data_IF_813457790656
#
_entry.id   IF_813457790656
#
_cell.length_a   1.000
_cell.length_b   1.000
_cell.length_c   1.000
_cell.angle_alpha   90.00
_cell.angle_beta   90.00
_cell.angle_gamma   90.00
#
_symmetry.space_group_name_H-M   'P 1'
#
loop_
_entity.id
_entity.type
_entity.pdbx_description
1 polymer ?
#
# COMPACT_ATOMS: atom_id res chain seq x y z
N UNK A 1 47.12 10.79 -12.74
CA UNK A 1 46.67 9.61 -13.61
C UNK A 1 45.70 8.88 -12.68
N UNK A 2 45.10 9.16 -11.81
CA UNK A 2 44.17 8.94 -10.96
C UNK A 2 42.95 9.48 -10.86
N UNK A 3 42.98 10.51 -11.42
CA UNK A 3 41.78 11.40 -11.41
C UNK A 3 41.15 11.45 -12.53
N UNK A 4 41.84 11.01 -13.26
CA UNK A 4 40.91 10.40 -15.13
C UNK A 4 40.14 9.07 -14.95
N UNK A 5 40.69 8.41 -14.11
CA UNK A 5 40.30 7.10 -14.13
C UNK A 5 38.91 6.68 -13.61
N UNK A 6 38.88 8.09 -12.31
CA UNK A 6 37.30 8.03 -11.65
C UNK A 6 36.45 8.56 -12.72
N UNK A 7 36.65 9.83 -13.73
CA UNK A 7 35.74 10.38 -14.62
C UNK A 7 35.20 9.30 -15.55
N UNK A 8 36.22 8.52 -16.09
CA UNK A 8 35.79 7.40 -16.72
C UNK A 8 34.84 6.04 -16.30
N UNK A 9 34.83 6.07 -14.88
CA UNK A 9 33.69 5.16 -13.98
C UNK A 9 32.89 5.97 -13.64
N UNK A 10 32.53 7.12 -13.62
CA UNK A 10 31.00 8.62 -13.55
C UNK A 10 30.59 7.86 -14.99
N UNK A 11 31.33 7.96 -15.96
CA UNK A 11 30.70 7.72 -17.99
C UNK A 11 30.50 6.03 -17.87
N UNK A 12 30.89 5.51 -17.33
CA UNK A 12 30.48 3.92 -17.71
C UNK A 12 29.35 3.39 -16.78
N UNK A 13 29.12 4.18 -15.89
CA UNK A 13 27.64 3.86 -14.68
C UNK A 13 26.48 4.76 -15.37
N UNK A 14 26.43 5.32 -16.26
CA UNK A 14 25.45 6.08 -16.96
C UNK A 14 25.20 4.63 -18.45
N UNK A 15 24.83 3.50 -17.75
CA UNK A 15 23.95 2.77 -18.71
C UNK A 15 22.56 2.78 -18.24
N UNK A 16 22.00 2.80 -19.34
CA UNK A 16 20.40 3.49 -19.51
C UNK A 16 20.08 2.20 -18.01
N UNK A 17 19.44 3.13 -17.15
CA UNK A 17 18.43 1.96 -16.37
C UNK A 17 17.11 2.41 -16.83
N UNK A 18 17.65 1.49 -17.84
CA UNK A 18 15.31 1.59 -18.21
C UNK A 18 14.73 1.48 -16.79
N UNK A 19 13.56 2.16 -16.43
CA UNK A 19 13.03 2.00 -15.00
C UNK A 19 11.32 1.28 -16.10
N UNK A 20 11.21 -0.39 -15.38
CA UNK A 20 9.87 -0.82 -15.96
C UNK A 20 8.98 -0.49 -14.32
N UNK A 21 7.92 -0.45 -14.55
CA UNK A 21 6.72 -0.47 -13.62
C UNK A 21 5.19 -1.07 -14.27
N UNK A 22 5.02 -1.52 -13.12
CA UNK A 22 3.34 -1.49 -13.13
C UNK A 22 2.28 -1.10 -12.68
N UNK A 23 1.03 -0.18 -13.30
CA UNK A 23 -0.05 0.38 -12.81
C UNK A 23 -1.29 0.21 -12.65
N UNK A 24 -1.80 0.32 -11.66
CA UNK A 24 -3.70 -0.24 -11.77
C UNK A 24 -3.92 -1.70 -11.71
N UNK A 25 -2.84 -2.66 -11.29
CA UNK A 25 -3.31 -3.60 -10.69
C UNK A 25 -3.31 -3.68 -9.09
N UNK A 26 -3.19 -5.32 -8.56
CA UNK A 26 -3.82 -5.27 -7.69
C UNK A 26 -2.23 -5.84 -6.32
N UNK A 27 -1.44 -4.96 -7.01
CA UNK A 27 -0.45 -4.74 -5.88
C UNK A 27 1.02 -4.54 -7.19
N UNK A 28 2.37 -4.30 -6.26
CA UNK A 28 3.21 -4.56 -6.86
C UNK A 28 3.82 -4.60 -7.94
N UNK A 29 3.23 -6.16 -7.98
CA UNK A 29 3.75 -7.23 -9.08
C UNK A 29 2.79 -7.70 -10.17
N UNK A 30 1.69 -7.20 -10.46
CA UNK A 30 0.63 -7.34 -11.51
C UNK A 30 -0.20 -5.58 -11.96
N UNK A 31 -0.19 -5.16 -13.14
CA UNK A 31 -1.02 -4.27 -13.83
C UNK A 31 -0.22 -4.08 -15.23
N UNK A 32 -0.92 -2.91 -15.94
CA UNK A 32 -0.68 -2.19 -16.55
C UNK A 32 0.93 -2.26 -17.22
N UNK A 33 1.75 -2.75 -18.12
CA UNK A 33 3.66 -2.38 -17.65
C UNK A 33 3.51 -1.09 -18.55
N UNK A 34 4.28 -0.01 -17.93
CA UNK A 34 4.89 0.84 -18.31
C UNK A 34 6.35 0.80 -18.52
N UNK A 35 6.81 1.75 -19.72
CA UNK A 35 8.50 1.33 -19.78
C UNK A 35 9.26 2.85 -19.54
N UNK A 36 10.16 3.37 -19.20
CA UNK A 36 10.80 4.48 -19.61
C UNK A 36 11.68 4.39 -20.38
N UNK A 37 11.65 5.58 -21.88
CA UNK A 37 12.80 5.55 -22.45
C UNK A 37 13.88 7.32 -21.76
N UNK A 38 14.70 7.19 -22.14
CA UNK A 38 15.09 8.31 -21.95
C UNK A 38 14.40 9.83 -20.84
N UNK A 39 13.67 9.11 -19.85
CA UNK A 39 13.11 10.04 -19.14
C UNK A 39 11.36 10.14 -19.47
N UNK A 40 10.96 9.45 -20.47
CA UNK A 40 9.38 9.42 -21.31
C UNK A 40 8.79 8.50 -20.74
N UNK A 41 7.84 8.17 -19.94
CA UNK A 41 7.25 6.82 -20.13
C UNK A 41 6.05 6.32 -21.06
N UNK A 42 6.08 5.55 -21.29
CA UNK A 42 5.06 5.40 -22.31
C UNK A 42 4.37 3.50 -22.16
N UNK A 43 2.87 3.09 -22.70
CA UNK A 43 2.78 1.64 -22.36
C UNK A 43 3.39 1.09 -23.51
N UNK A 44 3.38 -0.64 -23.09
CA UNK A 44 3.72 -1.50 -24.22
C UNK A 44 2.51 -1.65 -25.16
N UNK A 45 2.95 -2.02 -26.36
CA UNK A 45 1.74 -2.86 -27.43
C UNK A 45 1.85 -3.99 -26.79
N UNK A 46 0.14 -4.55 -26.65
CA UNK A 46 -0.34 -6.12 -26.57
C UNK A 46 -0.49 -6.78 -27.56
N UNK A 47 -0.57 -6.47 -29.24
CA UNK A 47 -0.44 -7.06 -30.50
C UNK A 47 0.67 -8.32 -30.43
N UNK A 48 1.23 -8.50 -29.37
CA UNK A 48 2.48 -9.67 -29.61
C UNK A 48 2.89 -9.50 -28.36
N UNK A 49 2.00 -9.06 -27.29
CA UNK A 49 2.76 -9.35 -25.91
C UNK A 49 2.22 -10.59 -25.29
N UNK A 50 2.97 -11.81 -24.73
CA UNK A 50 3.08 -13.03 -24.75
C UNK A 50 3.83 -13.45 -22.90
N UNK A 51 3.70 -14.46 -22.68
CA UNK A 51 4.48 -14.86 -21.07
C UNK A 51 6.11 -15.09 -21.27
N UNK A 52 6.36 -14.69 -22.58
CA UNK A 52 8.33 -14.61 -22.68
C UNK A 52 8.05 -12.82 -22.43
N UNK A 53 7.08 -12.37 -22.96
CA UNK A 53 7.44 -10.63 -22.47
C UNK A 53 7.14 -10.66 -20.94
N UNK A 54 6.17 -11.15 -20.28
CA UNK A 54 5.88 -10.75 -19.48
C UNK A 54 7.09 -11.84 -17.96
N UNK A 55 7.46 -12.24 -18.46
CA UNK A 55 8.63 -13.30 -17.94
C UNK A 55 9.82 -12.41 -17.68
N UNK A 56 10.45 -11.56 -18.68
CA UNK A 56 11.35 -10.62 -18.29
C UNK A 56 10.91 -9.56 -17.60
N UNK A 57 9.82 -8.96 -17.57
CA UNK A 57 9.33 -7.73 -16.79
C UNK A 57 9.09 -8.04 -15.03
N UNK A 58 8.65 -9.64 -14.98
CA UNK A 58 8.34 -9.91 -13.86
C UNK A 58 9.56 -10.24 -12.81
N UNK A 59 10.96 -10.55 -13.65
CA UNK A 59 12.31 -10.73 -13.35
C UNK A 59 13.31 -9.40 -13.13
N UNK A 60 12.40 -8.50 -14.17
CA UNK A 60 12.86 -7.30 -13.74
C UNK A 60 12.43 -6.60 -12.47
N UNK A 61 10.94 -6.63 -12.49
CA UNK A 61 10.36 -6.01 -11.42
C UNK A 61 10.83 -6.66 -10.14
N UNK A 62 11.24 -7.92 -10.27
CA UNK A 62 11.89 -9.00 -8.84
C UNK A 62 10.12 -9.52 -8.36
N UNK A 63 9.51 -9.27 -9.03
CA UNK A 63 8.21 -10.26 -8.72
C UNK A 63 7.72 -11.83 -9.10
N UNK A 64 9.30 -12.63 -9.28
CA UNK A 64 9.41 -13.94 -9.81
C UNK A 64 8.94 -14.15 -11.10
N UNK A 65 8.46 -14.99 -11.74
CA UNK A 65 8.18 -15.63 -12.57
C UNK A 65 6.51 -15.23 -13.39
N UNK A 66 6.22 -15.13 -15.04
CA UNK A 66 5.29 -14.56 -15.14
C UNK A 66 4.15 -15.57 -15.28
N UNK A 67 3.14 -15.11 -14.52
CA UNK A 67 2.01 -16.19 -14.35
C UNK A 67 1.05 -15.86 -15.65
N UNK A 68 0.56 -14.72 -15.78
CA UNK A 68 -0.15 -14.15 -17.03
C UNK A 68 0.53 -12.80 -17.87
N UNK A 69 -0.06 -12.77 -18.76
CA UNK A 69 0.60 -11.82 -20.37
C UNK A 69 -0.98 -11.40 -20.72
N UNK A 70 -1.15 -10.24 -21.02
CA UNK A 70 -2.55 -9.35 -21.34
C UNK A 70 -2.01 -8.21 -22.29
N UNK A 71 -3.04 -8.23 -23.51
CA UNK A 71 -2.80 -7.61 -24.12
C UNK A 71 -3.72 -6.57 -25.19
N UNK A 72 -5.03 -6.50 -23.75
CA UNK A 72 -5.77 -5.52 -24.37
C UNK A 72 -6.56 -5.12 -23.06
N UNK A 73 -5.55 -4.19 -22.32
CA UNK A 73 -5.61 -3.10 -21.57
C UNK A 73 -6.25 -3.56 -20.25
N UNK A 74 -6.33 -5.05 -19.92
CA UNK A 74 -6.98 -5.68 -18.43
C UNK A 74 -6.84 -4.78 -17.71
N UNK A 75 -6.14 -3.66 -17.39
CA UNK A 75 -5.45 -3.10 -16.15
C UNK A 75 -6.02 -1.04 -16.15
N UNK A 76 -7.24 -1.47 -17.48
CA UNK A 76 -7.42 0.31 -17.62
C UNK A 76 -6.03 0.33 -18.60
N UNK A 77 -6.61 1.29 -19.56
CA UNK A 77 -5.98 2.09 -20.97
C UNK A 77 -5.05 2.80 -20.23
N UNK A 78 -4.10 2.65 -20.63
CA UNK A 78 -2.58 4.08 -20.27
C UNK A 78 -3.35 5.39 -21.35
N UNK A 79 -1.80 6.35 -21.51
CA UNK A 79 -1.94 7.56 -21.88
C UNK A 79 -0.63 7.70 -22.69
N UNK A 80 -0.69 8.93 -23.65
CA UNK A 80 1.01 9.01 -24.06
C UNK A 80 1.34 7.40 -25.33
N UNK A 81 2.63 7.84 -25.15
CA UNK A 81 3.45 7.47 -26.19
C UNK A 81 3.25 5.83 -25.77
N UNK A 82 3.19 4.99 -27.08
CA UNK A 82 2.77 3.64 -26.74
C UNK A 82 4.08 3.10 -27.15
N UNK A 83 5.13 2.15 -26.69
CA UNK A 83 6.35 2.02 -26.89
C UNK A 83 5.72 0.35 -28.01
N UNK A 84 6.67 0.28 -29.25
CA UNK A 84 6.36 -1.25 -30.17
C UNK A 84 7.61 -2.21 -29.51
N UNK A 85 6.81 -3.63 -30.14
CA UNK A 85 7.82 -4.02 -30.59
C UNK A 85 9.14 -5.16 -29.36
N UNK A 86 8.21 -4.85 -28.29
CA UNK A 86 9.17 -5.79 -27.63
C UNK A 86 8.86 -7.37 -27.99
N UNK A 87 9.65 -8.21 -28.65
CA UNK A 87 9.43 -9.64 -28.83
C UNK A 87 10.87 -10.05 -27.98
N UNK A 88 10.52 -10.64 -26.74
CA UNK A 88 11.55 -11.13 -25.42
C UNK A 88 10.73 -13.07 -26.08
N UNK A 89 12.56 -13.59 -25.60
CA UNK A 89 12.71 -14.74 -25.39
C UNK A 89 12.05 -15.59 -24.01
N UNK A 90 12.09 -14.46 -23.10
CA UNK A 90 12.21 -14.70 -21.08
C UNK A 90 13.38 -15.26 -20.76
N UNK A 91 14.13 -15.25 -21.47
CA UNK A 91 16.19 -14.78 -21.33
C UNK A 91 15.82 -13.86 -20.68
N UNK A 92 16.14 -12.86 -21.09
CA UNK A 92 16.65 -11.46 -21.26
C UNK A 92 16.60 -10.64 -19.53
N UNK A 93 17.69 -10.08 -19.38
CA UNK A 93 18.05 -9.24 -18.17
C UNK A 93 17.02 -8.15 -17.91
N UNK A 94 16.51 -7.79 -18.79
CA UNK A 94 15.66 -6.60 -18.79
C UNK A 94 14.78 -6.28 -20.67
N UNK A 95 13.14 -5.95 -20.47
CA UNK A 95 12.87 -5.27 -21.45
C UNK A 95 13.21 -4.92 -22.65
N UNK A 96 14.08 -3.73 -22.15
CA UNK A 96 14.60 -3.18 -23.43
C UNK A 96 15.80 -4.25 -24.26
N UNK A 97 16.45 -4.97 -23.55
CA UNK A 97 17.10 -6.00 -23.94
C UNK A 97 16.23 -7.28 -25.12
N UNK A 98 15.16 -6.81 -24.91
CA UNK A 98 14.41 -8.03 -26.09
C UNK A 98 14.22 -7.24 -27.47
N UNK A 99 14.30 -8.75 -28.60
CA UNK A 99 14.42 -7.76 -29.46
C UNK A 99 13.44 -6.87 -30.00
N UNK A 100 13.89 -5.61 -30.51
CA UNK A 100 12.50 -4.92 -31.68
C UNK A 100 12.24 -6.11 -32.27
N UNK A 101 10.96 -5.79 -32.62
CA UNK A 101 10.16 -6.93 -34.01
C UNK A 101 10.15 -6.07 -34.89
N UNK A 102 10.06 -6.55 -36.39
CA UNK A 102 9.53 -5.75 -37.33
C UNK A 102 8.43 -4.86 -37.38
N UNK A 103 8.33 -3.69 -37.06
CA UNK A 103 7.27 -2.70 -37.02
C UNK A 103 6.09 -3.39 -37.64
N UNK A 104 4.86 -4.21 -37.01
CA UNK A 104 3.73 -4.51 -37.77
C UNK A 104 3.18 -3.01 -38.68
N UNK A 105 2.47 -3.47 -39.76
CA UNK A 105 1.81 -2.00 -40.36
C UNK A 105 0.47 -1.58 -39.77
N UNK A 106 0.45 -2.10 -38.33
CA UNK A 106 -0.83 -1.98 -37.79
C UNK A 106 -0.61 -1.12 -36.53
N UNK A 107 -1.23 0.44 -36.03
CA UNK A 107 -1.28 1.12 -34.96
C UNK A 107 -1.96 0.53 -33.77
N UNK A 108 -0.78 0.10 -32.78
CA UNK A 108 -1.75 -0.13 -31.58
C UNK A 108 -2.17 1.49 -31.23
N UNK A 109 -3.23 0.70 -30.09
CA UNK A 109 -4.02 1.88 -29.66
C UNK A 109 -3.79 1.63 -27.76
N UNK A 110 -4.49 2.59 -26.67
CA UNK A 110 -4.41 1.85 -25.99
C UNK A 110 -5.00 1.22 -25.29
N UNK A 111 -6.41 0.77 -25.91
CA UNK A 111 -7.21 -0.52 -25.87
C UNK A 111 -6.41 -1.82 -25.36
N UNK A 112 -5.14 -1.40 -26.03
CA UNK A 112 -4.31 -2.57 -26.57
C UNK A 112 -3.06 -2.46 -25.71
N UNK A 113 -3.19 -2.10 -24.59
CA UNK A 113 -2.03 -2.14 -23.69
C UNK A 113 -1.65 -3.12 -23.16
N UNK A 114 -0.42 -3.79 -23.01
CA UNK A 114 -0.12 -4.53 -22.51
C UNK A 114 0.34 -4.46 -20.71
N UNK A 115 -0.28 -5.85 -20.65
CA UNK A 115 -0.36 -6.24 -18.42
C UNK A 115 0.28 -7.70 -18.39
N UNK A 116 0.77 -7.32 -16.91
CA UNK A 116 1.51 -8.43 -16.49
C UNK A 116 0.36 -9.49 -15.04
N UNK A 117 0.68 -10.00 -14.48
CA UNK A 117 0.56 -11.04 -13.75
C UNK A 117 1.88 -11.51 -13.41
N UNK A 118 2.51 -11.72 -12.17
CA UNK A 118 3.76 -12.05 -11.74
C UNK A 118 3.26 -13.18 -10.14
N UNK A 119 4.17 -14.17 -10.36
CA UNK A 119 4.01 -15.15 -9.30
C UNK A 119 3.98 -14.84 -8.14
N UNK A 120 4.69 -13.66 -8.34
CA UNK A 120 4.41 -12.85 -6.40
C UNK A 120 3.76 -11.50 -6.37
N UNK A 121 2.66 -11.83 -7.09
CA UNK A 121 1.87 -11.09 -7.56
C UNK A 121 0.59 -11.67 -6.63
N UNK A 122 -0.12 -11.75 -5.58
CA UNK A 122 -1.67 -12.10 -4.87
C UNK A 122 -1.21 -13.77 -5.02
N UNK A 123 -0.75 -14.37 -3.88
CA UNK A 123 -0.27 -15.03 -3.14
C UNK A 123 -1.67 -15.48 -2.28
N UNK A 124 -1.25 -14.02 -1.15
CA UNK A 124 -1.44 -13.82 -0.53
C UNK A 124 -2.50 -12.13 -0.38
N UNK A 125 -3.47 -12.44 -0.01
CA UNK A 125 -4.17 -11.22 0.86
C UNK A 125 -5.06 -11.01 2.33
N UNK A 126 -5.48 -10.15 2.14
CA UNK A 126 -5.82 -9.52 3.87
C UNK A 126 -7.04 -9.42 3.29
N UNK A 127 -8.36 -9.46 4.63
CA UNK A 127 -10.17 -9.30 4.10
C UNK A 127 -10.09 -8.96 5.53
N UNK A 128 -11.32 -7.95 5.52
CA UNK A 128 -12.04 -7.61 6.63
C UNK A 128 -11.11 -6.87 7.49
N UNK A 129 -10.11 -6.57 7.12
CA UNK A 129 -9.34 -5.59 7.87
C UNK A 129 -9.36 -3.88 8.09
N UNK A 130 -8.58 -3.13 8.69
CA UNK A 130 -8.83 -1.38 9.16
C UNK A 130 -7.92 -1.10 7.71
N UNK A 131 -7.75 -1.76 6.87
CA UNK A 131 -6.33 -1.21 6.06
C UNK A 131 -5.99 -2.45 5.51
N UNK A 132 -5.01 -2.48 3.98
CA UNK A 132 -4.34 -3.21 3.04
C UNK A 132 -3.13 -4.30 4.07
N UNK A 133 -2.73 -3.57 5.36
CA UNK A 133 -2.28 -4.22 6.14
C UNK A 133 -2.49 -5.02 7.48
N UNK A 134 -3.84 -5.21 7.48
CA UNK A 134 -4.97 -5.88 8.63
C UNK A 134 -5.49 -6.48 7.74
N UNK A 135 -6.24 -7.50 8.24
CA UNK A 135 -7.00 -8.85 8.18
C UNK A 135 -6.82 -9.85 8.21
N UNK A 136 -8.00 -11.04 8.04
CA UNK A 136 -7.74 -12.32 7.85
C UNK A 136 -6.94 -13.25 6.54
N UNK A 137 -6.06 -13.63 6.47
CA UNK A 137 -5.40 -13.95 5.49
C UNK A 137 -5.93 -15.04 4.77
N UNK A 138 -6.02 -14.35 3.53
CA UNK A 138 -6.93 -15.84 2.37
C UNK A 138 -5.45 -16.08 1.57
N UNK A 139 -4.73 -17.20 1.12
CA UNK A 139 -4.14 -17.63 0.15
C UNK A 139 -5.09 -18.49 -0.86
N UNK A 140 -4.07 -17.88 -2.15
CA UNK A 140 -4.77 -18.85 -3.03
C UNK A 140 -3.85 -19.65 -3.78
N UNK A 141 -4.77 -21.48 -4.14
CA UNK A 141 -3.58 -22.35 -4.47
C UNK A 141 -4.44 -22.83 -5.74
N UNK A 142 -3.32 -22.94 -6.79
CA UNK A 142 -4.13 -23.60 -8.01
C UNK A 142 -5.84 -23.10 -8.41
N UNK A 143 -6.10 -21.71 -8.34
CA UNK A 143 -7.08 -20.56 -8.70
C UNK A 143 -8.04 -20.26 -7.81
N UNK A 144 -8.17 -21.40 -6.73
CA UNK A 144 -8.81 -21.17 -5.52
C UNK A 144 -8.58 -20.31 -4.35
N UNK A 145 -9.45 -18.97 -4.29
CA UNK A 145 -8.75 -18.80 -2.46
C UNK A 145 -9.23 -19.61 -1.54
N UNK A 146 -8.67 -19.40 -0.46
CA UNK A 146 -8.90 -20.02 1.00
C UNK A 146 -8.65 -19.47 1.70
N UNK A 147 -8.85 -19.58 3.22
CA UNK A 147 -8.32 -18.90 4.70
C UNK A 147 -7.39 -20.14 5.30
N UNK A 148 -6.78 -19.75 6.21
CA UNK A 148 -5.59 -20.14 6.82
C UNK A 148 -6.07 -20.55 8.12
N UNK A 149 -5.86 -21.84 8.50
CA UNK A 149 -6.18 -22.39 9.76
C UNK A 149 -5.20 -21.77 11.02
N UNK A 150 -6.00 -21.38 12.19
CA UNK A 150 -5.41 -20.61 13.32
C UNK A 150 -4.71 -21.55 14.34
N UNK A 151 -4.76 -22.24 14.57
CA UNK A 151 -4.20 -23.65 15.52
C UNK A 151 -3.14 -23.83 15.28
N UNK A 152 -2.12 -23.13 14.13
CA UNK A 152 -0.73 -22.80 14.40
C UNK A 152 -0.41 -21.78 13.93
N UNK A 153 -1.08 -20.41 13.90
CA UNK A 153 -1.02 -19.26 13.10
C UNK A 153 -0.22 -18.70 14.17
N UNK A 154 0.86 -18.09 14.13
CA UNK A 154 1.74 -17.49 14.90
C UNK A 154 2.34 -16.44 14.18
N UNK A 155 2.95 -15.44 15.32
CA UNK A 155 3.94 -14.14 14.65
C UNK A 155 4.85 -14.85 13.92
N UNK A 156 5.83 -15.72 13.32
CA UNK A 156 6.76 -15.83 12.47
C UNK A 156 6.10 -16.04 11.00
N UNK A 157 4.55 -16.57 10.92
CA UNK A 157 3.87 -16.76 9.83
C UNK A 157 3.36 -15.14 9.25
N UNK A 158 2.76 -14.79 10.47
CA UNK A 158 3.00 -13.01 10.19
C UNK A 158 3.74 -12.15 9.60
N UNK A 159 4.89 -12.69 10.24
CA UNK A 159 6.01 -11.77 9.41
C UNK A 159 6.05 -11.55 7.72
N UNK A 160 6.01 -13.22 7.67
CA UNK A 160 6.08 -13.37 6.37
C UNK A 160 5.08 -12.86 5.32
N UNK A 161 4.04 -13.08 5.87
CA UNK A 161 2.72 -12.50 5.43
C UNK A 161 3.13 -10.79 5.07
N UNK A 162 3.82 -10.15 6.44
CA UNK A 162 3.53 -8.56 6.55
C UNK A 162 4.75 -8.32 5.46
N UNK A 163 6.02 -9.09 4.88
CA UNK A 163 6.55 -8.62 4.08
C UNK A 163 6.76 -8.81 2.62
N UNK A 164 5.52 -10.02 2.29
CA UNK A 164 5.15 -10.23 1.10
C UNK A 164 4.12 -9.25 0.87
N UNK A 165 3.23 -8.58 1.88
CA UNK A 165 2.13 -7.71 1.54
C UNK A 165 2.96 -6.37 1.55
N UNK A 166 4.10 -6.35 1.75
CA UNK A 166 4.74 -4.71 1.68
C UNK A 166 4.26 -4.27 2.96
N UNK A 167 4.12 -4.39 3.54
CA UNK A 167 3.45 -4.10 5.29
C UNK A 167 4.55 -3.62 6.59
N UNK A 168 5.86 -4.00 6.13
CA UNK A 168 6.58 -4.12 6.87
C UNK A 168 7.03 -5.30 8.23
N UNK A 169 6.91 -5.19 9.07
CA UNK A 169 7.39 -6.37 10.21
C UNK A 169 5.83 -6.57 10.83
N UNK A 170 5.53 -8.04 11.41
CA UNK A 170 4.34 -8.46 12.37
C UNK A 170 4.72 -8.07 13.55
N UNK A 171 2.97 -7.10 13.71
CA UNK A 171 2.63 -6.68 14.68
C UNK A 171 1.84 -7.49 16.00
N UNK A 172 0.63 -8.66 14.91
CA UNK A 172 0.46 -9.31 15.41
C UNK A 172 -0.36 -10.56 14.65
N UNK A 173 -0.68 -11.65 15.09
CA UNK A 173 -0.96 -12.63 14.61
C UNK A 173 -2.59 -13.05 15.38
N UNK A 174 -3.68 -13.42 14.85
CA UNK A 174 -4.54 -14.03 15.52
C UNK A 174 -5.56 -15.24 14.90
N UNK A 175 -5.26 -16.23 15.58
CA UNK A 175 -6.20 -17.51 15.25
C UNK A 175 -7.50 -18.13 15.17
N UNK A 176 -7.98 -16.99 15.74
CA UNK A 176 -9.37 -16.99 16.46
C UNK A 176 -10.38 -15.91 15.33
N UNK A 177 -10.11 -16.21 14.24
CA UNK A 177 -11.30 -15.24 13.32
C UNK A 177 -11.55 -13.51 13.88
N UNK A 178 -10.38 -13.24 13.95
CA UNK A 178 -10.89 -11.76 14.48
C UNK A 178 -11.57 -10.90 13.46
N UNK A 179 -11.10 -11.23 12.44
CA UNK A 179 -11.58 -10.26 11.41
C UNK A 179 -12.70 -11.22 10.38
N UNK A 180 -13.71 -12.18 11.31
CA UNK A 180 -14.51 -12.81 10.84
C UNK A 180 -13.90 -13.98 9.68
N UNK A 181 -14.60 -14.81 10.38
CA UNK A 181 -14.41 -16.26 9.66
C UNK A 181 -14.84 -15.55 8.23
N UNK A 182 -14.08 -16.38 7.59
CA UNK A 182 -14.67 -16.80 5.75
C UNK A 182 -15.26 -18.03 5.30
N UNK A 183 -14.94 -18.54 4.06
CA UNK A 183 -15.92 -19.40 3.55
C UNK A 183 -15.09 -20.38 2.50
N UNK A 184 -15.62 -21.31 2.65
CA UNK A 184 -14.47 -22.43 1.11
C UNK A 184 -13.40 -23.03 2.17
N UNK A 185 -12.84 -23.60 0.74
CA UNK A 185 -11.61 -24.01 1.61
C UNK A 185 -10.48 -23.21 2.70
N UNK A 186 -10.19 -24.44 4.04
CA UNK A 186 -9.48 -23.40 4.53
C UNK A 186 -8.03 -24.67 4.81
N UNK A 187 -6.72 -23.73 4.23
CA UNK A 187 -5.19 -23.87 4.25
C UNK A 187 -4.69 -24.29 5.27
N UNK A 188 -4.22 -25.65 5.57
CA UNK A 188 -3.31 -26.03 6.31
C UNK A 188 -2.27 -25.50 7.07
N UNK A 189 -1.35 -26.13 7.88
CA UNK A 189 0.25 -26.24 8.15
C UNK A 189 0.89 -25.17 7.37
N UNK A 190 0.98 -24.07 7.58
CA UNK A 190 2.13 -23.12 7.64
C UNK A 190 2.95 -23.19 8.50
N UNK A 191 4.11 -23.64 7.92
CA UNK A 191 5.40 -23.60 9.57
C UNK A 191 6.26 -22.74 9.27
N UNK A 192 6.00 -21.60 9.05
CA UNK A 192 7.01 -20.34 8.95
C UNK A 192 8.21 -20.32 9.75
N UNK A 193 9.39 -20.02 9.79
CA UNK A 193 10.35 -19.59 10.66
C UNK A 193 10.66 -17.77 10.73
N UNK A 194 10.05 -17.04 9.82
CA UNK A 194 9.33 -15.59 9.62
C UNK A 194 10.76 -15.22 8.54
N UNK A 195 11.70 -15.92 8.20
CA UNK A 195 12.39 -14.94 7.08
C UNK A 195 12.29 -15.90 5.60
N UNK A 196 11.56 -16.33 5.58
CA UNK A 196 11.07 -16.46 4.45
C UNK A 196 10.10 -15.44 3.10
N UNK A 197 10.51 -15.42 1.90
CA UNK A 197 10.53 -14.68 1.03
C UNK A 197 9.07 -15.05 0.91
N UNK A 198 8.05 -15.66 0.84
CA UNK A 198 6.96 -16.09 0.69
C UNK A 198 6.26 -17.22 1.59
N UNK A 199 4.75 -16.87 1.59
CA UNK A 199 4.14 -17.67 2.77
C UNK A 199 4.13 -19.58 1.96
N UNK A 200 4.12 -19.65 0.89
CA UNK A 200 4.28 -20.56 -0.19
C UNK A 200 5.45 -21.41 0.44
N UNK A 201 6.44 -20.46 0.62
CA UNK A 201 8.23 -21.11 1.07
C UNK A 201 8.28 -22.19 2.41
N UNK A 202 7.15 -21.22 3.11
CA UNK A 202 6.91 -22.37 4.48
C UNK A 202 6.92 -23.36 4.46
N UNK A 203 7.65 -24.80 5.93
CA UNK A 203 7.39 -25.86 5.47
C UNK A 203 5.44 -25.78 5.71
N UNK A 204 5.45 -27.12 4.78
CA UNK A 204 3.81 -27.62 4.77
C UNK A 204 4.31 -28.46 6.20
N UNK A 205 3.67 -28.42 7.39
CA UNK A 205 3.22 -29.09 8.62
C UNK A 205 3.02 -30.01 8.32
N UNK A 206 3.26 -31.10 9.56
CA UNK A 206 2.26 -32.33 9.32
C UNK A 206 0.42 -32.41 9.67
N UNK A 207 -0.29 -32.34 9.10
CA UNK A 207 -1.54 -32.48 8.67
C UNK A 207 -1.96 -33.08 10.23
N UNK A 208 -2.18 -32.11 10.56
CA UNK A 208 -3.02 -31.82 12.15
C UNK A 208 -4.52 -33.00 12.01
N UNK A 209 -4.80 -33.82 13.03
CA UNK A 209 -5.81 -34.86 12.90
C UNK A 209 -7.20 -34.21 13.19
N UNK A 210 -7.15 -32.94 13.63
CA UNK A 210 -7.94 -31.65 14.04
C UNK A 210 -8.44 -31.32 12.83
N UNK A 211 -10.11 -30.59 12.46
CA UNK A 211 -10.12 -29.84 11.14
C UNK A 211 -10.37 -28.70 11.94
N UNK A 212 -10.25 -27.40 11.28
CA UNK A 212 -10.38 -26.31 11.75
C UNK A 212 -11.45 -26.24 11.02
N UNK A 213 -12.31 -25.07 11.80
CA UNK A 213 -13.62 -24.09 11.49
C UNK A 213 -13.10 -23.00 10.77
N UNK A 214 -13.93 -22.07 10.38
CA UNK A 214 -14.04 -20.88 9.90
C UNK A 214 -13.71 -19.77 11.62
N UNK A 215 -14.40 -20.28 12.23
CA UNK A 215 -14.29 -19.79 13.75
C UNK A 215 -12.62 -19.79 14.23
N UNK A 216 -11.55 -20.27 13.65
CA UNK A 216 -10.32 -20.30 13.71
C UNK A 216 -9.38 -19.85 12.01
N UNK A 217 -10.10 -19.12 12.14
CA UNK A 217 -9.52 -18.50 10.44
C UNK A 217 -8.13 -17.43 11.21
N UNK A 218 -7.20 -17.64 10.37
CA UNK A 218 -5.93 -16.78 10.70
C UNK A 218 -5.99 -15.08 10.19
N UNK A 219 -5.63 -14.38 11.10
CA UNK A 219 -5.37 -13.06 10.59
C UNK A 219 -4.03 -12.58 10.99
N UNK A 220 -3.81 -11.37 10.82
CA UNK A 220 -2.54 -10.07 10.85
C UNK A 220 -2.80 -9.21 10.85
N UNK A 221 -1.64 -8.70 11.96
CA UNK A 221 -1.80 -6.50 11.92
C UNK A 221 -0.25 -6.44 11.62
N UNK A 222 0.18 -5.61 10.44
CA UNK A 222 1.37 -5.46 10.46
C UNK A 222 1.73 -4.04 10.70
N UNK A 223 3.03 -3.57 10.80
CA UNK A 223 3.88 -2.54 10.68
C UNK A 223 3.47 -1.29 10.73
N UNK A 224 3.04 -1.51 8.57
CA UNK A 224 2.86 -0.47 8.67
C UNK A 224 1.03 -0.06 8.18
N UNK A 225 0.75 -0.61 9.01
CA UNK A 225 -0.76 -0.52 9.28
C UNK A 225 -0.84 0.50 10.31
N UNK A 226 -0.18 1.54 9.60
CA UNK A 226 -0.92 3.02 10.20
C UNK A 226 -1.90 3.12 10.61
N UNK A 227 -2.31 2.49 12.02
CA UNK A 227 -4.18 2.69 12.45
C UNK A 227 -4.16 3.82 12.90
N UNK A 228 -4.96 4.49 11.97
CA UNK A 228 -4.89 5.92 12.09
C UNK A 228 -6.73 5.82 13.10
N UNK A 229 -6.65 6.24 14.50
CA UNK A 229 -7.95 6.48 15.01
C UNK A 229 -8.63 7.70 15.23
N UNK A 230 -9.64 7.94 15.48
CA UNK A 230 -10.69 9.08 15.97
C UNK A 230 -10.94 8.97 17.39
N UNK A 231 -10.32 9.84 18.38
CA UNK A 231 -11.25 9.49 19.43
C UNK A 231 -11.56 10.58 20.25
N UNK A 232 -12.69 10.80 20.98
CA UNK A 232 -13.61 12.01 21.51
C UNK A 232 -14.05 12.86 20.40
N UNK A 233 -14.53 12.00 19.19
CA UNK A 233 -15.76 12.91 18.56
C UNK A 233 -17.03 12.31 18.05
N UNK A 234 -18.18 12.50 17.95
CA UNK A 234 -19.36 12.37 17.30
C UNK A 234 -19.48 11.26 16.27
N UNK A 235 -19.11 9.75 16.76
CA UNK A 235 -19.09 8.99 16.17
C UNK A 235 -17.18 8.89 15.57
N UNK A 236 -17.53 7.42 14.43
CA UNK A 236 -16.31 7.06 13.64
C UNK A 236 -15.56 8.04 12.82
N UNK A 237 -16.14 8.88 12.49
CA UNK A 237 -15.64 9.77 11.56
C UNK A 237 -15.10 11.26 11.82
N UNK A 238 -14.96 11.53 13.38
CA UNK A 238 -14.64 12.78 13.59
C UNK A 238 -13.94 12.48 15.02
N UNK A 239 -13.34 13.28 15.14
CA UNK A 239 -12.64 12.91 16.92
C UNK A 239 -10.86 13.66 16.62
N UNK A 240 -10.32 13.95 17.77
CA UNK A 240 -8.65 13.48 17.47
C UNK A 240 -8.26 12.95 17.15
N UNK A 241 -7.00 12.92 16.75
CA UNK A 241 -6.00 11.99 15.33
C UNK A 241 -5.14 11.64 16.19
N UNK A 242 -5.24 9.99 16.22
CA UNK A 242 -4.06 9.16 17.18
C UNK A 242 -3.61 8.55 15.98
N UNK A 243 -2.31 7.88 15.63
CA UNK A 243 -1.30 7.59 14.60
C UNK A 243 -0.62 6.46 15.88
N UNK A 244 -0.60 5.49 15.47
CA UNK A 244 0.51 4.35 16.24
C UNK A 244 1.76 4.23 15.36
N UNK A 245 2.57 3.87 16.04
CA UNK A 245 4.11 4.11 15.63
C UNK A 245 5.11 2.97 16.49
N UNK A 246 5.75 2.14 15.62
CA UNK A 246 6.23 0.96 16.48
C UNK A 246 5.70 0.68 17.86
N UNK A 247 3.96 0.31 17.55
CA UNK A 247 3.45 -0.62 19.03
C UNK A 247 2.91 1.06 20.00
N UNK A 248 3.35 1.96 19.74
CA UNK A 248 2.91 3.22 20.92
C UNK A 248 1.66 3.83 19.92
N UNK A 249 0.81 4.25 21.10
CA UNK A 249 0.02 5.50 20.24
C UNK A 249 0.18 6.48 20.62
N UNK A 250 0.26 8.09 20.06
CA UNK A 250 0.49 9.08 20.01
C UNK A 250 -0.64 9.92 19.08
N UNK A 251 -0.63 11.29 19.76
CA UNK A 251 -1.07 12.36 19.08
C UNK A 251 -0.80 13.18 18.10
N UNK A 252 -1.40 13.58 17.16
CA UNK A 252 -0.69 14.23 16.24
C UNK A 252 -0.32 15.76 16.77
N UNK A 253 0.40 16.53 16.38
CA UNK A 253 0.48 18.09 16.15
C UNK A 253 -0.18 18.56 15.58
N UNK A 254 -0.73 19.86 15.89
CA UNK A 254 -1.34 20.96 15.53
C UNK A 254 -0.95 21.74 14.46
N UNK A 255 0.35 21.88 14.73
CA UNK A 255 1.29 23.08 14.10
C UNK A 255 1.24 22.34 12.82
N UNK A 256 0.72 23.15 11.62
CA UNK A 256 0.46 22.67 10.41
C UNK A 256 -0.45 21.58 9.83
N UNK A 257 -1.44 21.01 11.04
CA UNK A 257 -2.21 20.06 10.41
C UNK A 257 -3.08 21.10 10.22
N UNK A 258 -3.34 20.48 8.49
CA UNK A 258 -4.58 21.46 8.13
C UNK A 258 -5.49 20.23 6.88
N UNK A 259 -6.38 20.89 6.31
CA UNK A 259 -7.45 20.26 5.49
C UNK A 259 -6.71 19.14 4.28
N UNK A 260 -5.86 18.98 3.88
CA UNK A 260 -4.99 18.12 3.35
C UNK A 260 -4.67 16.67 3.84
N UNK A 261 -4.02 17.30 5.31
CA UNK A 261 -3.50 16.18 6.19
C UNK A 261 -4.99 15.76 6.63
N UNK A 262 -6.35 16.21 6.95
CA UNK A 262 -7.59 15.30 7.30
C UNK A 262 -8.18 14.82 5.94
N UNK A 263 -7.89 15.22 4.75
CA UNK A 263 -7.74 14.61 3.79
C UNK A 263 -8.03 12.87 3.59
N UNK A 264 -6.47 13.03 4.04
CA UNK A 264 -5.73 11.34 3.87
C UNK A 264 -6.31 10.68 4.55
N UNK A 265 -6.38 11.24 6.34
CA UNK A 265 -7.11 10.34 7.00
C UNK A 265 -8.63 9.68 6.96
N UNK A 266 -9.14 11.22 6.42
CA UNK A 266 -10.96 10.99 6.23
C UNK A 266 -10.88 9.43 5.15
N UNK A 267 -9.79 9.43 4.46
CA UNK A 267 -9.92 8.68 3.42
C UNK A 267 -9.46 7.01 3.82
N UNK A 268 -8.33 7.30 4.75
CA UNK A 268 -7.39 6.05 5.53
C UNK A 268 -8.86 5.14 6.36
N UNK A 269 -9.62 6.32 7.17
CA UNK A 269 -10.66 5.65 7.68
C UNK A 269 -11.97 5.44 7.13
N UNK A 270 -12.01 5.83 5.77
CA UNK A 270 -13.28 5.19 5.15
C UNK A 270 -14.26 6.35 5.20
N UNK A 271 -14.04 7.53 5.66
CA UNK A 271 -15.19 8.73 5.84
C UNK A 271 -15.78 9.30 5.05
N UNK A 272 -14.97 9.23 4.14
CA UNK A 272 -15.00 10.06 2.82
C UNK A 272 -14.49 10.80 3.12
N UNK A 273 -15.01 12.15 2.52
CA UNK A 273 -13.85 13.81 2.35
C UNK A 273 -13.56 14.45 3.80
N UNK A 274 -12.25 15.31 3.93
CA UNK A 274 -12.41 16.01 4.88
C UNK A 274 -13.24 17.40 4.99
N UNK A 275 -13.81 17.46 6.09
CA UNK A 275 -14.83 18.71 6.52
C UNK A 275 -14.54 19.94 7.16
N UNK A 276 -13.37 19.14 8.24
CA UNK A 276 -12.83 20.17 8.75
C UNK A 276 -11.34 19.28 9.69
N UNK A 277 -10.26 20.32 9.59
CA UNK A 277 -9.17 20.06 10.45
C UNK A 277 -8.84 20.98 11.51
N UNK A 278 -8.94 20.41 12.87
CA UNK A 278 -8.54 21.28 14.30
C UNK A 278 -7.26 21.04 14.81
N UNK A 279 -6.29 22.26 15.16
CA UNK A 279 -4.74 21.88 15.51
C UNK A 279 -5.02 22.64 16.78
N UNK A 280 -6.15 22.59 17.53
CA UNK A 280 -6.07 22.92 18.79
C UNK A 280 -6.99 22.33 20.04
N UNK A 281 -6.80 20.91 19.90
CA UNK A 281 -7.33 19.94 21.18
C UNK A 281 -9.19 20.04 20.38
N UNK A 282 -9.83 20.24 19.84
CA UNK A 282 -11.00 20.29 19.58
C UNK A 282 -12.23 19.40 20.07
N UNK A 283 -11.35 17.95 20.14
CA UNK A 283 -12.17 16.53 20.80
C UNK A 283 -10.96 16.70 22.52
N UNK A 284 -10.72 17.56 22.55
CA UNK A 284 -9.53 17.38 23.86
C UNK A 284 -8.12 16.79 23.96
N UNK A 285 -7.15 17.41 24.66
CA UNK A 285 -5.85 16.77 24.61
C UNK A 285 -5.82 15.63 24.81
N UNK A 286 -4.99 14.92 24.65
CA UNK A 286 -5.04 13.18 24.40
C UNK A 286 -3.23 13.60 25.68
N UNK A 287 -2.67 12.14 25.61
CA UNK A 287 -1.44 12.15 26.59
C UNK A 287 -0.68 11.44 26.08
N UNK A 288 0.64 11.48 26.54
CA UNK A 288 1.54 10.34 26.00
C UNK A 288 2.62 11.20 24.77
N UNK A 289 3.23 10.39 23.39
CA UNK A 289 3.76 11.27 22.80
C UNK A 289 2.81 11.81 21.73
N UNK A 290 3.70 12.98 21.08
CA UNK A 290 3.19 13.71 20.08
C UNK A 290 4.11 13.67 18.62
N UNK A 291 3.45 12.98 17.55
CA UNK A 291 4.12 13.15 16.42
C UNK A 291 3.80 14.48 15.68
N UNK A 292 5.10 14.75 15.25
CA UNK A 292 5.21 15.76 14.45
C UNK A 292 5.21 15.74 13.23
N UNK A 293 5.10 16.75 12.46
CA UNK A 293 5.37 16.96 10.95
C UNK A 293 4.78 15.94 9.62
N UNK A 294 3.29 15.87 10.17
CA UNK A 294 3.06 15.24 9.01
C UNK A 294 2.86 16.72 7.99
N UNK A 295 2.92 16.64 6.66
CA UNK A 295 2.65 17.38 5.71
C UNK A 295 2.37 17.12 4.11
N UNK A 296 1.10 16.90 4.21
CA UNK A 296 0.46 15.76 3.66
C UNK A 296 -0.02 16.76 2.31
N UNK A 297 0.12 15.92 0.97
CA UNK A 297 -0.93 17.04 0.12
C UNK A 297 -2.26 16.82 -0.48
N UNK A 298 -2.64 15.37 -0.17
CA UNK A 298 -4.00 15.38 0.38
C UNK A 298 -4.55 13.95 -0.72
N UNK A 299 -3.38 13.57 -1.75
CA UNK A 299 -3.47 12.67 -2.19
C UNK A 299 -2.79 11.42 -1.85
N UNK A 300 -2.72 11.81 -0.86
CA UNK A 300 -1.04 9.80 -0.47
C UNK A 300 -2.55 8.73 -0.01
N UNK A 301 -1.81 7.87 0.19
CA UNK A 301 -2.98 6.86 0.54
C UNK A 301 -2.95 6.32 1.84
N UNK A 302 -1.97 7.06 2.74
CA UNK A 302 -1.91 6.88 3.76
C UNK A 302 -1.07 8.11 4.80
N UNK A 303 -1.45 8.33 6.11
CA UNK A 303 -1.06 9.73 6.58
C UNK A 303 0.91 9.50 6.83
N UNK A 304 0.81 8.05 7.07
CA UNK A 304 2.62 8.08 7.05
C UNK A 304 3.10 8.37 6.10
N UNK A 305 2.52 8.41 4.58
CA UNK A 305 3.35 8.60 3.40
C UNK A 305 3.47 9.49 3.02
N UNK A 306 2.86 11.00 3.83
CA UNK A 306 2.76 12.20 3.60
C UNK A 306 4.51 12.46 4.28
N UNK A 307 4.90 13.90 3.42
CA UNK A 307 6.50 14.20 3.82
C UNK A 307 6.47 14.64 5.07
N UNK A 308 7.28 14.05 6.38
CA UNK A 308 8.07 14.81 7.32
C UNK A 308 8.82 15.88 6.93
N UNK A 309 8.07 16.83 7.34
CA UNK A 309 9.07 18.13 6.92
C UNK A 309 10.11 18.23 7.94
N UNK A 310 10.99 19.08 7.85
CA UNK A 310 12.21 19.34 8.85
C UNK A 310 11.49 19.65 10.03
N UNK A 311 11.58 19.09 11.59
CA UNK A 311 11.77 19.24 12.14
C UNK A 311 11.33 21.16 13.05
N UNK A 312 10.37 21.61 13.24
CA UNK A 312 10.16 23.17 13.25
C UNK A 312 10.75 22.68 14.97
N UNK A 313 11.49 23.88 15.64
CA UNK A 313 12.13 24.10 16.57
C UNK A 313 10.84 24.06 17.74
N UNK A 314 10.05 24.36 17.94
CA UNK A 314 8.91 24.66 18.58
C UNK A 314 8.14 23.30 19.22
N UNK A 315 8.00 23.18 20.42
CA UNK A 315 7.50 21.85 21.33
C UNK A 315 6.14 21.97 21.54
N UNK A 316 5.10 21.08 20.26
CA UNK A 316 3.44 20.73 20.91
C UNK A 316 3.57 20.38 22.15
N UNK A 317 2.39 20.82 22.51
CA UNK A 317 1.73 20.47 23.62
C UNK A 317 0.22 19.69 23.57
N UNK A 318 -0.20 18.68 24.57
CA UNK A 318 -1.78 18.46 24.53
C UNK A 318 -2.81 19.20 23.98
N UNK A 319 -2.26 20.55 24.26
CA UNK A 319 -3.40 21.69 23.59
C UNK A 319 -3.28 22.45 22.41
N UNK A 320 -2.27 21.51 21.82
CA UNK A 320 -2.33 21.99 20.37
C UNK A 320 -2.73 20.77 19.55
N UNK A 321 -3.22 19.56 19.89
CA UNK A 321 -3.45 18.05 19.25
C UNK A 321 -4.77 18.57 18.19
N UNK A 322 -4.21 17.62 16.87
CA UNK A 322 -4.73 17.42 15.63
C UNK A 322 -6.13 16.61 15.92
N UNK A 323 -7.05 17.35 15.10
CA UNK A 323 -8.11 16.97 15.64
C UNK A 323 -9.04 16.36 13.85
N UNK A 324 -9.75 15.98 13.42
CA UNK A 324 -10.33 15.91 11.80
C UNK A 324 -12.04 16.16 12.18
N UNK A 325 -12.89 16.09 11.27
CA UNK A 325 -14.34 15.72 11.06
C UNK A 325 -14.53 15.26 9.34
N UNK A 326 -15.04 14.19 9.24
CA UNK A 326 -15.34 13.87 8.09
C UNK A 326 -16.48 14.13 7.59
N UNK A 327 -17.07 13.80 6.16
CA UNK A 327 -18.04 14.05 5.37
C UNK A 327 -19.28 12.68 6.05
N UNK A 328 -18.44 11.67 6.59
CA UNK A 328 -19.50 10.97 6.79
C UNK A 328 -20.29 10.52 5.47
N UNK A 329 -19.85 8.93 4.44
CA UNK A 329 -20.96 8.69 3.50
C UNK A 329 -22.45 8.64 4.03
N UNK A 330 -22.94 9.51 4.04
CA UNK A 330 -24.66 9.58 4.45
C UNK A 330 -24.79 8.68 4.94
N UNK A 331 -25.34 7.33 5.92
CA UNK A 331 -26.53 6.99 6.13
C UNK A 331 -27.03 8.17 7.36
N UNK A 332 -28.30 8.64 6.61
CA UNK A 332 -28.77 10.45 6.97
C UNK A 332 -29.29 10.03 8.78
N UNK A 333 -28.43 10.52 9.28
CA UNK A 333 -29.38 11.20 10.71
C UNK A 333 -28.79 12.40 10.89
N UNK A 334 -29.90 13.80 11.52
CA UNK A 334 -29.05 15.35 11.18
C UNK A 334 -27.71 15.58 12.62
N UNK A 335 -27.05 16.43 11.81
CA UNK A 335 -26.13 17.09 12.78
C UNK A 335 -26.63 17.96 13.06
N UNK A 336 -25.75 18.47 14.71
CA UNK A 336 -25.95 19.84 15.32
C UNK A 336 -24.49 20.42 15.12
N UNK A 337 -24.55 21.61 14.65
CA UNK A 337 -23.09 22.38 14.07
C UNK A 337 -22.67 22.84 15.39
N UNK A 338 -21.35 23.11 15.46
CA UNK A 338 -20.58 23.95 16.24
C UNK A 338 -19.28 24.37 15.45
N UNK A 339 -19.49 25.27 14.98
CA UNK A 339 -18.47 26.41 14.91
C UNK A 339 -19.11 27.75 14.79
N UNK A 340 -18.98 28.74 15.61
CA UNK A 340 -18.63 30.51 15.40
C UNK A 340 -18.19 30.82 16.74
N UNK A 341 -16.83 31.75 16.15
CA UNK A 341 -16.16 33.05 16.59
C UNK A 341 -16.40 33.02 18.18
N UNK A 342 -15.52 34.36 18.72
CA UNK A 342 -14.55 34.90 18.30
C UNK A 342 -13.07 34.95 19.32
N UNK A 343 -11.78 34.97 18.98
CA UNK A 343 -10.82 36.34 19.70
C UNK A 343 -10.88 37.55 19.11
N UNK A 344 -11.10 38.45 19.86
CA UNK A 344 -10.57 39.67 19.70
C UNK A 344 -9.75 40.10 20.93
N UNK A 345 -8.14 40.70 21.28
CA UNK A 345 -7.70 41.38 22.01
C UNK A 345 -7.92 42.99 21.51
N UNK A 346 -8.51 43.68 22.31
CA UNK A 346 -8.02 45.41 22.18
C UNK A 346 -7.99 46.02 23.50
N UNK A 347 -6.69 46.38 23.69
CA UNK A 347 -6.84 47.18 25.03
C UNK A 347 -7.52 48.98 25.09
N UNK A 348 -7.87 49.24 26.38
CA UNK A 348 -7.69 49.94 26.85
C UNK A 348 -7.56 50.37 28.49
N UNK A 349 -6.64 51.20 28.46
CA UNK A 349 -6.40 52.27 29.62
C UNK A 349 -7.84 52.57 29.88
N UNK A 350 -8.39 53.31 31.42
CA UNK A 350 -7.71 53.82 32.67
C UNK A 350 -7.92 52.99 33.84
#
# INVERSE_FOLDING_TARGET
>A
MLLLLCSLIGLLFSQLSSVVRVVNGNGPCSGRVEVSHSGEWGTVCGEHWNLANAEVVCKQLRCGTAVSASGNACFKEGRGTIWRDYKCKGTESSIISCAAGKLSSRSCSHSEDGGVVCSISSVVRVVNGNGPCSGRVEIIHSGEWGTVCGEHWNLANAEVVCKQLRCGTAVSASGNACFGGGNGTIWRDYKCKGNESSITSCAAGKLSSRSCSHSEDGGVVCSISSVVRVVNGNGPCSGRVEIIHSGEWGTVCGEHWNLANAEVVCKQLRCGTAVSASGNACFGGGNGTIWRDYKCKGNESSITSCAAGKLSSRSCSHSEDGGVVCSSKKSTFPYTSCCSLRKIMYFCKV
#
